data_IF_878834252032
#
_entry.id   IF_878834252032
#
_cell.length_a   1.000
_cell.length_b   1.000
_cell.length_c   1.000
_cell.angle_alpha   90.00
_cell.angle_beta   90.00
_cell.angle_gamma   90.00
#
_symmetry.space_group_name_H-M   'P 1'
#
loop_
_entity.id
_entity.type
_entity.pdbx_description
1 polymer ?
#
# COMPACT_ATOMS: atom_id res chain seq x y z
N UNK A 1 19.13 4.88 18.73
CA UNK A 1 17.71 5.27 18.03
C UNK A 1 17.18 4.22 17.45
N UNK A 2 15.48 4.71 17.93
CA UNK A 2 14.78 3.68 17.04
C UNK A 2 14.89 3.56 15.20
N UNK A 3 14.61 2.10 14.47
CA UNK A 3 14.44 2.62 13.45
C UNK A 3 12.54 2.35 12.86
N UNK A 4 11.72 2.90 12.30
CA UNK A 4 10.56 2.26 12.03
C UNK A 4 11.12 1.98 10.28
N UNK A 5 9.97 0.62 10.50
CA UNK A 5 9.80 0.40 8.97
C UNK A 5 8.01 0.19 8.71
N UNK A 6 7.57 1.03 8.02
CA UNK A 6 6.58 1.09 7.63
C UNK A 6 5.80 0.64 5.84
N UNK A 7 5.24 -0.69 5.81
CA UNK A 7 5.17 -1.04 4.50
C UNK A 7 3.40 -1.24 3.80
N UNK A 8 2.88 -0.38 2.88
CA UNK A 8 1.79 -0.57 2.54
C UNK A 8 1.99 -1.96 1.29
N UNK A 9 1.06 -2.31 1.64
CA UNK A 9 0.33 -3.91 0.92
C UNK A 9 -0.89 -3.16 -0.33
N UNK A 10 -0.52 -4.04 -1.13
CA UNK A 10 -1.63 -4.07 -2.09
C UNK A 10 -1.21 -4.78 -3.49
N UNK A 11 -2.49 -4.73 -4.48
CA UNK A 11 -2.03 -6.00 -5.67
C UNK A 11 -1.68 -4.88 -6.85
N UNK A 12 -0.70 -5.21 -7.67
CA UNK A 12 0.28 -4.46 -8.82
C UNK A 12 -0.78 -4.24 -9.81
N UNK A 13 -0.79 -2.97 -10.64
CA UNK A 13 -1.37 -2.65 -11.97
C UNK A 13 -2.86 -2.23 -11.82
N UNK A 14 -3.24 -1.41 -12.72
CA UNK A 14 -4.26 0.03 -12.86
C UNK A 14 -5.24 -0.08 -12.21
N UNK A 15 -5.66 -1.68 -12.55
CA UNK A 15 -6.96 -2.61 -12.46
C UNK A 15 -7.59 -2.70 -11.41
N UNK A 16 -6.10 -2.54 -10.18
CA UNK A 16 -6.58 -2.60 -8.65
C UNK A 16 -6.22 -1.31 -8.00
N UNK A 17 -6.44 0.00 -8.60
CA UNK A 17 -5.49 1.25 -7.84
C UNK A 17 -7.02 1.44 -7.10
N UNK A 18 -7.96 1.32 -7.28
CA UNK A 18 -9.18 1.93 -6.78
C UNK A 18 -9.92 0.67 -5.70
N UNK A 19 -9.71 -0.27 -5.51
CA UNK A 19 -9.64 -1.54 -4.78
C UNK A 19 -9.59 -1.13 -3.29
N UNK A 20 -10.69 -1.52 -2.47
CA UNK A 20 -10.19 -1.19 -0.72
C UNK A 20 -8.53 -2.38 -0.39
N UNK A 21 -8.44 -3.11 -1.37
CA UNK A 21 -7.12 -3.59 -0.73
C UNK A 21 -5.85 -2.93 -0.94
N UNK A 22 -6.03 -1.63 -1.75
CA UNK A 22 -4.88 -0.98 -2.14
C UNK A 22 -4.90 0.23 -1.39
N UNK A 23 -5.38 0.03 0.09
CA UNK A 23 -5.38 1.42 0.84
C UNK A 23 -3.99 1.58 1.12
N UNK A 24 -3.10 0.68 1.41
CA UNK A 24 -1.84 0.51 1.51
C UNK A 24 -0.82 1.03 0.71
N UNK A 25 -1.26 1.64 -0.43
CA UNK A 25 -1.04 2.20 -2.13
C UNK A 25 -1.11 3.22 -2.04
N UNK A 26 -2.18 3.83 -1.02
CA UNK A 26 -2.65 4.94 -1.68
C UNK A 26 -2.34 6.54 -0.45
N UNK A 27 -1.33 5.97 0.25
CA UNK A 27 -0.66 6.76 1.32
C UNK A 27 0.02 8.00 0.25
#
# INVERSE_FOLDING_TARGET
MKKFLIVGLGNPGDKFANQRHNIGFMV
#
